data_IF_141856990446
#
_entry.id   IF_141856990446
#
_cell.length_a   1.000
_cell.length_b   1.000
_cell.length_c   1.000
_cell.angle_alpha   90.00
_cell.angle_beta   90.00
_cell.angle_gamma   90.00
#
_symmetry.space_group_name_H-M   'P 1'
#
loop_
_entity.id
_entity.type
_entity.pdbx_description
1 polymer ?
#
# COMPACT_ATOMS: atom_id res chain seq x y z
N UNK A 1 6.38 3.53 18.39
CA UNK A 1 6.30 3.57 17.25
C UNK A 1 6.64 4.80 16.72
N UNK A 2 7.61 5.21 15.77
CA UNK A 2 8.27 6.40 15.04
C UNK A 2 7.50 6.66 13.86
N UNK A 3 7.61 8.10 13.64
CA UNK A 3 6.83 8.73 12.34
C UNK A 3 6.67 7.90 11.64
N UNK A 4 8.27 7.29 10.88
CA UNK A 4 8.30 6.44 9.84
C UNK A 4 7.62 4.94 9.84
N UNK A 5 7.53 4.17 10.98
CA UNK A 5 6.52 2.90 11.22
C UNK A 5 4.96 3.40 11.47
N UNK A 6 4.78 4.58 11.65
CA UNK A 6 3.46 4.33 11.84
C UNK A 6 2.81 5.27 10.31
N UNK A 7 3.59 6.16 9.35
CA UNK A 7 3.50 6.33 8.28
C UNK A 7 3.08 4.99 7.14
N UNK A 8 4.09 4.28 7.27
CA UNK A 8 4.42 2.85 6.75
C UNK A 8 2.87 1.83 7.30
N UNK A 9 2.91 2.06 8.61
CA UNK A 9 2.00 1.15 8.66
C UNK A 9 0.28 1.80 8.31
N UNK A 10 -0.30 2.95 7.88
CA UNK A 10 -0.90 3.54 7.59
C UNK A 10 -1.19 3.71 6.18
N UNK A 11 -0.14 4.02 5.36
CA UNK A 11 -0.09 3.30 4.06
C UNK A 11 -0.62 1.73 3.38
N UNK A 12 0.11 1.10 4.33
CA UNK A 12 -0.05 -0.25 4.24
C UNK A 12 -1.64 -0.79 4.04
N UNK A 13 -2.66 -0.17 5.16
CA UNK A 13 -3.79 -0.56 5.93
C UNK A 13 -4.48 0.59 4.68
N UNK A 14 -3.96 1.27 4.02
CA UNK A 14 -4.52 2.15 3.13
C UNK A 14 -4.60 1.43 2.01
N UNK A 15 -3.75 0.61 1.52
CA UNK A 15 -3.31 -0.10 0.31
C UNK A 15 -4.49 -1.43 0.89
N UNK A 16 -4.23 -2.38 1.34
CA UNK A 16 -5.19 -3.19 2.16
C UNK A 16 -6.69 -3.01 1.50
N UNK A 17 -7.50 -1.45 2.35
CA UNK A 17 -8.54 -0.87 1.85
C UNK A 17 -8.65 -1.00 0.56
N UNK A 18 -8.18 -0.66 0.03
CA UNK A 18 -8.23 -0.08 -1.54
C UNK A 18 -8.29 -1.80 -2.50
N UNK A 19 -7.51 -2.98 -1.89
CA UNK A 19 -7.46 -3.92 -2.39
C UNK A 19 -8.77 -4.21 -1.80
N UNK A 20 -9.35 -4.57 -0.74
CA UNK A 20 -10.28 -5.18 0.02
C UNK A 20 -11.63 -4.64 -0.94
N UNK A 21 -11.42 -3.14 -1.14
CA UNK A 21 -12.73 -2.89 -1.88
C UNK A 21 -12.71 -3.16 -3.59
N UNK A 22 -11.76 -2.93 -4.04
CA UNK A 22 -12.06 -3.69 -5.35
C UNK A 22 -12.42 -5.16 -5.28
N UNK A 23 -12.01 -5.88 -4.57
CA UNK A 23 -12.13 -7.17 -4.45
C UNK A 23 -13.78 -7.59 -4.58
N UNK A 24 -14.15 -6.73 -3.72
CA UNK A 24 -15.78 -6.88 -2.89
C UNK A 24 -16.30 -6.42 -4.60
N UNK A 25 -16.27 -5.41 -5.16
CA UNK A 25 -16.88 -4.58 -6.34
C UNK A 25 -16.39 -5.65 -7.73
N UNK A 26 -15.32 -5.95 -7.65
CA UNK A 26 -15.22 -6.89 -9.09
C UNK A 26 -16.08 -8.11 -8.78
N UNK A 27 -15.65 -9.03 -7.99
CA UNK A 27 -16.39 -10.20 -7.59
C UNK A 27 -17.54 -10.42 -7.17
N UNK A 28 -17.66 -8.99 -7.00
CA UNK A 28 -19.07 -9.44 -6.29
C UNK A 28 -20.37 -8.76 -8.03
N UNK A 29 -19.48 -8.35 -8.68
CA UNK A 29 -20.36 -8.09 -9.86
C UNK A 29 -20.37 -9.09 -10.56
N UNK A 30 -18.97 -9.85 -10.71
CA UNK A 30 -18.94 -11.38 -11.28
C UNK A 30 -20.53 -12.46 -10.80
N UNK A 31 -19.90 -12.43 -9.16
CA UNK A 31 -20.86 -13.84 -8.52
C UNK A 31 -22.35 -13.17 -9.25
N UNK A 32 -22.72 -12.14 -9.43
CA UNK A 32 -24.26 -11.63 -9.88
C UNK A 32 -24.54 -11.80 -11.29
N UNK A 33 -23.29 -12.62 -12.07
CA UNK A 33 -23.39 -13.05 -13.82
C UNK A 33 -23.40 -11.75 -14.39
N UNK A 34 -23.19 -10.23 -14.19
CA UNK A 34 -23.19 -9.18 -14.45
C UNK A 34 -22.16 -8.37 -15.45
N UNK A 35 -21.10 -9.78 -15.30
CA UNK A 35 -19.81 -9.58 -15.95
C UNK A 35 -19.36 -10.98 -15.92
N UNK A 36 -18.81 -11.63 -17.36
CA UNK A 36 -18.01 -12.04 -17.63
C UNK A 36 -17.15 -12.35 -17.78
N UNK A 37 -16.52 -13.39 -17.66
CA UNK A 37 -14.54 -13.56 -17.56
C UNK A 37 -13.57 -13.20 -18.41
N UNK A 38 -14.49 -13.49 -20.14
CA UNK A 38 -14.17 -12.96 -21.55
C UNK A 38 -14.26 -11.10 -21.45
N UNK A 39 -14.80 -10.66 -20.68
CA UNK A 39 -14.99 -8.82 -20.50
C UNK A 39 -13.42 -7.85 -19.88
N UNK A 40 -12.44 -8.08 -20.97
CA UNK A 40 -11.34 -7.62 -20.51
C UNK A 40 -11.35 -6.06 -19.99
N UNK A 41 -12.85 -5.32 -20.91
CA UNK A 41 -12.69 -3.96 -21.07
C UNK A 41 -13.12 -3.83 -19.81
N UNK A 42 -14.24 -4.83 -18.84
CA UNK A 42 -14.84 -3.99 -17.67
C UNK A 42 -13.49 -4.87 -16.23
N UNK A 43 -13.01 -5.62 -16.63
CA UNK A 43 -11.80 -6.03 -15.78
C UNK A 43 -10.48 -4.95 -15.50
N UNK A 44 -10.32 -4.53 -16.72
CA UNK A 44 -9.12 -3.49 -16.87
C UNK A 44 -9.77 -1.88 -16.68
N UNK A 45 -11.08 -1.93 -17.13
CA UNK A 45 -11.93 -0.54 -16.43
C UNK A 45 -11.74 -0.42 -14.69
N UNK A 46 -12.37 -1.35 -14.08
CA UNK A 46 -12.51 -1.48 -13.11
C UNK A 46 -10.82 -1.60 -12.17
N UNK A 47 -10.04 -1.87 -12.41
CA UNK A 47 -8.61 -1.56 -12.00
C UNK A 47 -7.96 -0.60 -12.07
N UNK A 48 -7.97 -0.14 -13.53
CA UNK A 48 -7.99 1.45 -13.72
C UNK A 48 -8.62 2.57 -12.91
N UNK A 49 -9.62 2.32 -13.07
CA UNK A 49 -10.27 3.11 -11.39
C UNK A 49 -10.32 3.20 -10.23
N UNK A 50 -10.31 1.78 -9.55
CA UNK A 50 -9.34 1.70 -8.41
C UNK A 50 -8.15 2.01 -8.16
N UNK A 51 -7.28 2.00 -9.11
CA UNK A 51 -5.94 2.43 -8.74
C UNK A 51 -6.20 3.78 -8.94
N UNK A 52 -6.91 4.87 -9.85
CA UNK A 52 -7.27 6.04 -9.91
C UNK A 52 -7.65 6.49 -8.33
N UNK A 53 -8.47 5.77 -7.50
CA UNK A 53 -9.21 5.78 -6.70
C UNK A 53 -8.42 5.60 -5.22
N UNK A 54 -7.73 5.04 -5.48
CA UNK A 54 -6.02 4.24 -4.13
C UNK A 54 -5.69 5.32 -4.55
N UNK A 55 -4.64 6.00 -5.44
CA UNK A 55 -3.81 7.38 -5.69
C UNK A 55 -4.42 8.52 -4.67
N UNK A 56 -5.94 8.88 -5.30
CA UNK A 56 -6.67 9.88 -4.15
C UNK A 56 -6.74 9.33 -2.94
N UNK A 57 -6.94 8.31 -2.35
CA UNK A 57 -7.26 7.52 -1.46
C UNK A 57 -6.02 8.16 -0.42
N UNK A 58 -5.15 7.65 -1.09
CA UNK A 58 -3.92 7.65 -0.25
C UNK A 58 -3.27 9.18 0.07
N UNK A 59 -3.13 9.89 -1.05
CA UNK A 59 -2.93 11.49 -0.90
C UNK A 59 -3.73 11.63 0.49
N UNK A 60 -5.34 12.02 0.27
CA UNK A 60 -5.68 12.35 1.77
C UNK A 60 -5.33 11.56 2.72
N UNK A 61 -5.45 10.81 2.80
CA UNK A 61 -4.78 9.95 4.09
C UNK A 61 -3.66 10.12 4.57
N UNK A 62 -2.12 10.41 3.66
CA UNK A 62 -1.15 10.62 4.16
C UNK A 62 -1.33 12.47 4.60
N UNK A 63 -2.29 13.27 4.13
CA UNK A 63 -2.47 14.53 4.38
C UNK A 63 -2.92 14.60 5.79
N UNK A 64 -4.17 13.82 6.36
CA UNK A 64 -4.81 13.48 7.43
C UNK A 64 -3.61 13.25 8.56
N UNK A 65 -3.13 11.92 8.12
CA UNK A 65 -1.70 11.40 8.95
C UNK A 65 -1.10 12.56 9.28
N UNK A 66 -0.16 13.01 8.65
CA UNK A 66 0.55 14.60 9.13
C UNK A 66 -0.23 15.45 10.28
N UNK A 67 -1.47 15.25 9.84
CA UNK A 67 -2.34 16.88 10.35
C UNK A 67 -2.47 16.16 11.83
N UNK A 68 -3.43 14.82 12.20
CA UNK A 68 -3.19 14.74 13.45
C UNK A 68 -2.04 13.94 13.92
N UNK A 69 -0.87 13.89 13.80
CA UNK A 69 0.30 13.46 14.16
C UNK A 69 1.13 14.44 14.37
N UNK A 70 0.95 15.68 13.87
CA UNK A 70 1.28 17.27 14.47
C UNK A 70 0.64 17.44 15.52
N UNK A 71 -1.23 16.77 15.59
CA UNK A 71 -1.95 17.42 16.49
C UNK A 71 -1.33 16.41 18.37
N UNK A 72 -0.74 15.38 17.78
CA UNK A 72 -1.07 14.03 18.53
C UNK A 72 0.65 14.74 19.32
N UNK A 73 1.61 15.23 18.72
CA UNK A 73 2.59 15.65 19.43
C UNK A 73 2.34 17.06 20.55
N UNK A 74 2.02 18.22 19.73
CA UNK A 74 1.48 19.05 20.07
C UNK A 74 0.41 19.05 21.47
N UNK A 75 -0.67 17.82 21.37
CA UNK A 75 -1.45 17.48 22.85
C UNK A 75 -0.19 17.30 23.93
N UNK A 76 0.40 16.59 23.74
CA UNK A 76 1.32 15.45 24.41
C UNK A 76 2.53 16.29 25.30
N UNK A 77 2.48 17.71 24.38
CA UNK A 77 4.00 18.25 25.08
C UNK A 77 2.95 19.59 25.49
N UNK A 78 2.23 19.73 25.40
CA UNK A 78 1.25 20.38 25.97
C UNK A 78 2.52 21.40 27.08
N UNK A 79 2.89 21.38 27.77
CA UNK A 79 3.62 21.99 28.99
C UNK A 79 5.24 22.64 28.67
N UNK A 80 5.72 22.24 27.07
CA UNK A 80 6.69 22.34 26.77
C UNK A 80 6.79 23.77 25.83
N UNK A 81 7.65 24.45 25.72
CA UNK A 81 8.12 26.11 24.64
C UNK A 81 7.40 25.03 23.09
N UNK A 82 6.78 26.25 22.70
CA UNK A 82 6.75 26.28 21.09
C UNK A 82 7.98 25.59 20.22
N UNK A 83 8.69 26.35 20.51
CA UNK A 83 9.94 26.24 19.76
C UNK A 83 10.49 24.76 19.88
N UNK A 84 10.59 24.04 20.90
CA UNK A 84 10.39 22.70 21.12
C UNK A 84 10.09 21.32 20.70
N UNK A 85 8.24 22.09 20.41
CA UNK A 85 7.11 21.42 19.70
C UNK A 85 8.11 21.13 18.28
N UNK A 86 7.83 22.18 17.38
CA UNK A 86 8.14 22.48 16.64
C UNK A 86 9.55 21.81 15.71
N UNK A 87 10.65 21.94 16.76
CA UNK A 87 11.52 21.00 16.40
C UNK A 87 11.91 19.71 16.46
N UNK A 88 11.10 19.21 17.39
CA UNK A 88 10.77 17.53 17.82
C UNK A 88 9.79 17.10 16.46
N UNK A 89 8.80 17.97 16.10
CA UNK A 89 8.11 17.32 14.55
C UNK A 89 9.20 18.02 13.29
N UNK A 90 10.11 18.69 13.10
CA UNK A 90 10.67 18.81 11.86
C UNK A 90 11.81 17.59 12.31
N UNK A 91 12.44 17.33 13.26
CA UNK A 91 13.79 15.84 13.21
C UNK A 91 12.75 15.02 13.61
N UNK A 92 11.95 14.77 13.64
CA UNK A 92 10.75 13.62 13.45
C UNK A 92 10.42 12.86 12.25
N UNK A 93 10.30 14.28 11.24
CA UNK A 93 10.24 13.89 9.89
C UNK A 93 11.62 13.69 8.79
N UNK A 94 12.63 14.19 9.25
CA UNK A 94 13.60 14.02 8.82
C UNK A 94 14.04 12.80 8.18
N UNK A 95 14.86 12.20 7.16
CA UNK A 95 14.49 11.02 6.78
C UNK A 95 15.98 10.54 6.67
N UNK A 96 16.20 9.34 7.61
CA UNK A 96 17.62 8.83 7.55
C UNK A 96 18.34 8.29 7.13
N UNK A 97 19.80 7.52 7.20
CA UNK A 97 20.44 6.65 6.21
C UNK A 97 19.79 5.11 6.45
N UNK A 98 19.01 5.13 7.77
CA UNK A 98 19.11 3.70 8.17
C UNK A 98 17.56 3.48 7.56
N UNK A 99 16.57 4.72 6.92
CA UNK A 99 15.64 4.53 6.81
C UNK A 99 15.49 4.46 5.05
N UNK A 100 16.64 5.04 4.10
CA UNK A 100 17.29 4.67 3.14
C UNK A 100 17.14 2.83 2.63
N UNK A 101 17.98 2.50 3.94
CA UNK A 101 18.29 0.84 3.72
C UNK A 101 17.30 0.11 3.91
N UNK A 102 16.79 0.60 4.69
CA UNK A 102 14.82 -0.08 5.34
C UNK A 102 14.20 -0.89 3.86
N UNK A 103 14.09 0.60 3.09
CA UNK A 103 13.04 1.14 2.38
C UNK A 103 13.96 0.35 0.79
N UNK A 104 15.02 0.31 0.21
CA UNK A 104 15.66 -0.69 -0.57
C UNK A 104 15.70 -1.83 -0.42
N UNK A 105 15.86 -2.60 0.83
CA UNK A 105 15.54 -3.89 1.13
C UNK A 105 14.26 -4.38 1.22
N UNK A 106 13.42 -3.63 1.95
CA UNK A 106 11.79 -4.12 1.88
C UNK A 106 11.76 -4.03 0.05
N UNK A 107 12.17 -2.54 -0.83
CA UNK A 107 11.58 -3.10 -1.81
C UNK A 107 11.82 -3.96 -3.06
N UNK A 108 12.72 -4.11 -2.30
CA UNK A 108 13.45 -5.99 -3.34
C UNK A 108 11.95 -7.15 -3.32
N UNK A 109 11.43 -7.08 -1.82
CA UNK A 109 10.78 -8.17 -1.40
C UNK A 109 9.63 -7.90 -2.16
N UNK A 110 9.23 -6.31 -2.31
CA UNK A 110 8.23 -6.26 -3.40
C UNK A 110 8.11 -6.56 -4.58
N UNK A 111 9.48 -6.41 -5.24
CA UNK A 111 9.72 -6.88 -6.59
C UNK A 111 9.80 -8.61 -7.02
N UNK A 112 9.59 -9.32 -5.50
CA UNK A 112 9.86 -10.36 -6.20
C UNK A 112 8.83 -11.23 -5.44
N UNK A 113 7.79 -10.56 -4.98
CA UNK A 113 6.64 -10.66 -5.25
C UNK A 113 5.57 -10.26 -6.68
N UNK A 114 6.27 -9.22 -6.53
CA UNK A 114 5.31 -8.73 -8.58
C UNK A 114 6.21 -9.83 -9.23
N UNK A 115 7.59 -10.41 -9.36
CA UNK A 115 7.71 -11.41 -10.36
C UNK A 115 7.48 -12.79 -10.23
N UNK A 116 7.16 -12.94 -9.22
CA UNK A 116 6.68 -13.88 -8.78
C UNK A 116 5.19 -14.17 -9.71
N UNK A 117 4.06 -13.06 -9.62
CA UNK A 117 3.01 -12.76 -9.75
C UNK A 117 3.05 -12.41 -11.32
N UNK A 118 4.00 -11.83 -11.70
CA UNK A 118 4.14 -12.08 -13.49
C UNK A 118 4.69 -13.58 -14.10
N UNK A 119 4.89 -14.10 -13.38
CA UNK A 119 5.66 -15.17 -14.12
C UNK A 119 4.23 -16.36 -14.23
N UNK A 120 3.32 -16.15 -12.61
CA UNK A 120 2.34 -16.85 -12.33
C UNK A 120 1.08 -16.64 -13.48
N UNK A 121 0.66 -15.19 -14.07
CA UNK A 121 0.07 -14.66 -14.86
C UNK A 121 0.07 -15.36 -16.09
N UNK A 122 1.60 -15.47 -16.39
CA UNK A 122 1.78 -16.05 -17.76
C UNK A 122 1.45 -17.24 -17.53
N UNK A 123 1.97 -18.40 -16.42
CA UNK A 123 2.12 -19.68 -16.40
C UNK A 123 0.10 -19.84 -16.65
N UNK A 124 -0.62 -18.90 -16.05
CA UNK A 124 -1.91 -18.94 -15.89
C UNK A 124 -2.34 -18.93 -17.60
N UNK A 125 -2.47 -17.94 -18.62
CA UNK A 125 -2.37 -18.61 -19.58
C UNK A 125 -2.21 -19.58 -20.58
N UNK A 126 -0.98 -20.16 -20.03
CA UNK A 126 -0.30 -21.54 -20.69
C UNK A 126 -1.48 -22.33 -20.47
N UNK A 127 -2.16 -22.55 -19.14
CA UNK A 127 -3.40 -23.07 -18.79
C UNK A 127 -4.69 -22.94 -19.59
N UNK A 128 -4.90 -22.18 -20.51
CA UNK A 128 -5.84 -21.97 -21.37
C UNK A 128 -6.88 -21.28 -20.06
N UNK A 129 -6.76 -20.62 -18.84
CA UNK A 129 -7.48 -19.69 -18.43
C UNK A 129 -7.90 -18.72 -18.55
N UNK A 130 -9.19 -18.27 -18.49
CA UNK A 130 -9.85 -16.71 -18.62
C UNK A 130 -8.93 -15.45 -18.57
N UNK A 131 -8.61 -14.79 -19.50
CA UNK A 131 -7.68 -13.83 -19.40
C UNK A 131 -8.14 -13.01 -18.24
N UNK A 132 -9.12 -12.70 -17.48
CA UNK A 132 -9.45 -12.31 -15.91
C UNK A 132 -8.67 -13.04 -14.88
N UNK A 133 -8.18 -14.05 -15.28
CA UNK A 133 -7.26 -14.80 -14.27
C UNK A 133 -5.71 -14.01 -14.17
N UNK A 134 -5.51 -14.15 -15.68
CA UNK A 134 -4.34 -13.35 -15.37
C UNK A 134 -3.90 -11.69 -15.08
N UNK A 135 -5.03 -11.28 -15.24
CA UNK A 135 -5.09 -9.47 -15.04
C UNK A 135 -5.24 -9.44 -13.72
N UNK A 136 -5.95 -10.65 -12.95
CA UNK A 136 -6.55 -10.20 -11.48
C UNK A 136 -5.13 -11.07 -10.59
N UNK A 137 -4.24 -11.73 -11.22
CA UNK A 137 -3.03 -12.31 -10.50
C UNK A 137 -1.86 -11.16 -10.40
N UNK A 138 -1.79 -10.36 -11.68
CA UNK A 138 -1.02 -9.42 -11.37
C UNK A 138 -1.51 -8.52 -10.61
N UNK A 139 -2.68 -7.83 -10.47
CA UNK A 139 -3.23 -6.85 -9.75
C UNK A 139 -3.10 -7.20 -8.10
N UNK A 140 -3.41 -8.08 -7.72
CA UNK A 140 -3.20 -9.38 -6.64
C UNK A 140 -1.96 -8.87 -6.31
N UNK A 141 -1.09 -9.69 -7.35
CA UNK A 141 0.85 -9.67 -6.54
C UNK A 141 1.34 -8.22 -6.26
N UNK A 142 0.98 -7.42 -7.46
CA UNK A 142 1.45 -5.86 -6.80
C UNK A 142 0.94 -5.48 -5.87
N UNK A 143 -0.32 -5.67 -5.28
CA UNK A 143 -0.66 -5.13 -3.92
C UNK A 143 -0.47 -5.88 -2.80
N UNK A 144 -0.07 -7.19 -3.03
CA UNK A 144 0.41 -8.23 -1.69
C UNK A 144 1.99 -8.07 -1.83
N UNK A 145 2.52 -7.16 -3.01
CA UNK A 145 3.85 -7.06 -3.00
C UNK A 145 4.03 -5.96 -1.97
N UNK A 146 2.82 -4.78 -2.36
CA UNK A 146 3.50 -3.64 -1.53
C UNK A 146 2.96 -3.67 -0.19
N UNK A 147 2.19 -4.29 0.44
CA UNK A 147 1.60 -4.92 1.50
C UNK A 147 2.97 -5.55 1.99
N UNK A 148 3.44 -6.75 1.37
CA UNK A 148 4.38 -7.41 2.10
C UNK A 148 5.83 -6.59 2.58
N UNK A 149 5.99 -5.66 1.26
CA UNK A 149 7.34 -4.52 1.51
C UNK A 149 6.61 -3.37 2.69
N UNK A 150 5.56 -3.26 3.09
CA UNK A 150 5.20 -2.42 4.45
C UNK A 150 5.54 -3.09 5.80
N UNK A 151 4.97 -4.35 5.24
CA UNK A 151 5.27 -5.24 6.34
C UNK A 151 6.92 -5.49 7.24
N UNK A 152 7.93 -5.80 5.64
CA UNK A 152 8.98 -5.52 6.59
C UNK A 152 9.91 -4.93 6.41
N UNK A 153 9.61 -3.67 6.11
CA UNK A 153 9.60 -2.66 6.19
C UNK A 153 9.94 -2.19 8.29
N UNK A 154 8.40 -2.46 8.50
CA UNK A 154 8.16 -2.52 9.83
C UNK A 154 8.71 -3.71 10.74
N UNK A 155 8.69 -4.12 10.25
CA UNK A 155 9.72 -5.50 10.73
C UNK A 155 11.49 -5.16 11.22
N UNK A 156 11.92 -4.45 9.84
CA UNK A 156 12.95 -4.14 9.94
C UNK A 156 13.71 -2.82 11.01
N UNK A 157 12.42 -2.00 10.80
CA UNK A 157 11.82 -0.95 11.67
C UNK A 157 12.44 -1.65 13.08
N UNK A 158 11.60 -2.84 13.56
CA UNK A 158 11.49 -3.11 14.84
C UNK A 158 13.12 -3.50 15.13
N UNK A 159 13.53 -4.66 14.66
CA UNK A 159 14.84 -5.00 14.55
C UNK A 159 15.76 -4.41 14.82
N UNK A 160 15.57 -3.04 14.52
CA UNK A 160 17.01 -2.05 14.74
C UNK A 160 18.22 -2.13 13.73
N UNK A 161 17.59 -3.05 12.31
CA UNK A 161 18.35 -3.67 11.43
C UNK A 161 19.29 -2.72 10.97
#
# INVERSE_FOLDING_TARGET
MSYQEKRTLTSMLAGIAVMVAYALYAFGKFQKGLVEPSDLKFWAGAMLLFIGIGIVASIIIMILFHILYAIGIAVKQRDCDEKMINRTIESSMVEDEMDKLIELKSSRIGFIFAGIGFVGALVSLVFEQPPMVMLNLLFFSFSVGSVAEGGFSLYYYRKGL
#
